data_IF_702348254769
#
_entry.id   IF_702348254769
#
_cell.length_a   1.000
_cell.length_b   1.000
_cell.length_c   1.000
_cell.angle_alpha   90.00
_cell.angle_beta   90.00
_cell.angle_gamma   90.00
#
_symmetry.space_group_name_H-M   'P 1'
#
loop_
_entity.id
_entity.type
_entity.pdbx_description
1 polymer ?
#
# COMPACT_ATOMS: atom_id res chain seq x y z
N UNK A 1 -28.32 -78.14 -16.96
CA UNK A 1 -27.74 -77.81 -17.88
C UNK A 1 -27.80 -75.94 -17.53
N UNK A 2 -26.73 -75.11 -16.69
CA UNK A 2 -26.94 -74.38 -15.46
C UNK A 2 -25.83 -73.10 -16.71
N UNK A 3 -27.01 -72.32 -17.22
CA UNK A 3 -26.12 -71.25 -17.99
C UNK A 3 -25.52 -70.16 -16.66
N UNK A 4 -24.30 -69.81 -16.70
CA UNK A 4 -23.42 -68.64 -16.19
C UNK A 4 -23.74 -67.90 -16.93
N UNK A 5 -24.74 -66.73 -16.74
CA UNK A 5 -24.52 -65.30 -17.01
C UNK A 5 -23.13 -64.15 -16.20
N UNK A 6 -22.66 -64.61 -16.88
CA UNK A 6 -21.23 -63.43 -16.73
C UNK A 6 -21.36 -61.85 -16.91
N UNK A 7 -22.10 -60.78 -15.57
CA UNK A 7 -22.27 -59.82 -16.02
C UNK A 7 -20.85 -59.17 -15.66
N UNK A 8 -20.31 -58.69 -16.97
CA UNK A 8 -18.99 -57.63 -17.01
C UNK A 8 -19.75 -56.42 -16.59
N UNK A 9 -19.43 -55.65 -15.33
CA UNK A 9 -19.23 -54.51 -14.58
C UNK A 9 -18.01 -53.95 -15.00
N UNK A 10 -19.01 -53.18 -15.70
CA UNK A 10 -17.56 -52.01 -16.04
C UNK A 10 -17.25 -50.89 -15.47
N UNK A 11 -16.65 -50.75 -14.72
CA UNK A 11 -16.33 -49.72 -13.54
C UNK A 11 -15.36 -48.40 -14.33
N UNK A 12 -16.26 -48.10 -14.76
CA UNK A 12 -15.72 -46.34 -15.42
C UNK A 12 -15.12 -45.75 -14.02
N UNK A 13 -13.65 -45.17 -13.80
CA UNK A 13 -12.80 -44.90 -13.37
C UNK A 13 -12.94 -43.87 -13.51
N UNK A 14 -14.09 -42.30 -13.24
CA UNK A 14 -13.34 -41.31 -13.33
C UNK A 14 -12.06 -40.46 -12.48
N UNK A 15 -11.34 -40.70 -13.57
CA UNK A 15 -9.95 -40.12 -13.13
C UNK A 15 -10.33 -38.34 -12.95
N UNK A 16 -10.55 -37.95 -11.67
CA UNK A 16 -11.13 -37.05 -11.40
C UNK A 16 -9.58 -36.15 -11.19
N UNK A 17 -9.72 -35.67 -12.66
CA UNK A 17 -8.36 -34.54 -12.54
C UNK A 17 -7.94 -34.05 -11.18
N UNK A 18 -7.22 -33.49 -10.06
CA UNK A 18 -7.81 -32.75 -8.89
C UNK A 18 -6.92 -31.40 -9.99
N UNK A 19 -8.05 -30.29 -9.88
CA UNK A 19 -7.83 -28.82 -10.46
C UNK A 19 -6.77 -28.67 -9.41
N UNK A 20 -5.72 -28.45 -10.36
CA UNK A 20 -4.21 -27.69 -9.52
C UNK A 20 -4.95 -26.17 -9.14
N UNK A 21 -4.87 -25.72 -8.14
CA UNK A 21 -4.96 -24.67 -7.12
C UNK A 21 -3.99 -24.18 -7.16
N UNK A 22 -3.89 -22.64 -7.21
CA UNK A 22 -2.81 -21.64 -7.27
C UNK A 22 -3.42 -21.00 -5.82
N UNK A 23 -2.74 -20.93 -5.02
CA UNK A 23 -2.96 -19.96 -3.79
C UNK A 23 -2.29 -18.54 -3.81
N UNK A 24 -2.65 -17.25 -4.01
CA UNK A 24 -2.58 -15.99 -4.06
C UNK A 24 -2.66 -15.28 -3.03
N UNK A 25 -1.74 -15.04 -2.28
CA UNK A 25 -2.08 -13.63 -1.52
C UNK A 25 -1.74 -11.96 -2.15
N UNK A 26 -2.52 -11.49 -1.47
CA UNK A 26 -3.18 -9.83 -1.94
C UNK A 26 -3.49 -9.11 -0.50
N UNK A 27 -3.16 -7.77 -0.86
CA UNK A 27 -3.43 -6.49 -0.28
C UNK A 27 -4.89 -5.66 -0.53
N UNK A 28 -5.59 -4.94 0.23
CA UNK A 28 -6.26 -4.46 0.10
C UNK A 28 -6.10 -3.28 -0.76
N UNK A 29 -6.22 -3.28 -2.51
CA UNK A 29 -5.61 -2.59 -3.25
C UNK A 29 -6.94 -1.91 -3.62
N UNK A 30 -8.32 -2.18 -3.27
CA UNK A 30 -9.17 -1.64 -4.05
C UNK A 30 -10.25 -1.85 -2.82
N UNK A 31 -11.76 -1.19 -2.96
CA UNK A 31 -12.86 -1.78 -2.23
C UNK A 31 -13.56 -3.52 -1.88
N UNK A 32 -12.80 -4.05 -3.10
CA UNK A 32 -13.73 -5.01 -3.30
C UNK A 32 -12.01 -6.22 -3.65
N UNK A 33 -11.06 -5.82 -2.94
CA UNK A 33 -10.31 -6.65 -3.63
C UNK A 33 -9.72 -8.05 -3.98
N UNK A 34 -10.62 -9.28 -3.17
CA UNK A 34 -10.67 -10.38 -3.42
C UNK A 34 -11.65 -10.58 -5.09
N UNK A 35 -12.58 -10.05 -5.09
CA UNK A 35 -13.70 -10.23 -6.51
C UNK A 35 -12.45 -9.02 -7.62
N UNK A 36 -11.87 -8.34 -8.06
CA UNK A 36 -11.57 -7.49 -8.25
C UNK A 36 -10.28 -8.55 -9.05
N UNK A 37 -9.82 -9.04 -8.32
CA UNK A 37 -8.30 -9.82 -8.96
C UNK A 37 -8.48 -11.27 -8.94
N UNK A 38 -9.92 -11.63 -8.60
CA UNK A 38 -10.72 -12.64 -9.58
C UNK A 38 -11.25 -12.66 -10.57
N UNK A 39 -11.48 -11.15 -11.10
CA UNK A 39 -12.21 -10.92 -12.50
C UNK A 39 -10.62 -10.76 -13.19
N UNK A 40 -9.64 -10.06 -12.66
CA UNK A 40 -8.44 -9.81 -13.32
C UNK A 40 -7.81 -11.23 -13.86
N UNK A 41 -7.89 -12.47 -12.85
CA UNK A 41 -7.53 -13.99 -13.25
C UNK A 41 -8.15 -14.83 -13.81
N UNK A 42 -9.22 -14.70 -13.93
CA UNK A 42 -10.67 -15.21 -14.46
C UNK A 42 -10.04 -16.11 -16.06
N UNK A 43 -9.90 -15.36 -16.83
CA UNK A 43 -8.99 -15.67 -18.22
C UNK A 43 -7.94 -16.82 -18.20
N UNK A 44 -6.97 -16.31 -17.19
CA UNK A 44 -6.52 -17.08 -17.04
C UNK A 44 -6.74 -18.75 -16.47
N UNK A 45 -7.85 -18.66 -15.58
CA UNK A 45 -7.75 -19.89 -14.66
C UNK A 45 -8.92 -20.72 -16.16
N UNK A 46 -9.43 -19.78 -16.59
CA UNK A 46 -10.19 -20.81 -17.62
C UNK A 46 -8.75 -21.17 -18.86
N UNK A 47 -7.94 -20.67 -19.57
CA UNK A 47 -6.90 -20.73 -20.23
C UNK A 47 -6.23 -22.10 -19.75
N UNK A 48 -6.01 -22.39 -18.33
CA UNK A 48 -4.97 -23.15 -17.90
C UNK A 48 -5.60 -24.15 -16.76
N UNK A 49 -7.36 -24.47 -16.78
CA UNK A 49 -7.63 -25.37 -16.35
C UNK A 49 -7.62 -25.18 -14.47
N UNK A 50 -7.00 -24.16 -14.16
CA UNK A 50 -6.56 -23.93 -12.35
C UNK A 50 -7.36 -23.51 -11.94
N UNK A 51 -7.40 -23.44 -10.85
CA UNK A 51 -8.47 -22.66 -9.69
C UNK A 51 -7.15 -21.85 -9.04
N UNK A 52 -7.37 -20.19 -8.73
CA UNK A 52 -7.01 -19.23 -8.31
C UNK A 52 -7.52 -18.83 -6.50
N UNK A 53 -6.87 -19.23 -5.49
CA UNK A 53 -7.55 -19.16 -4.27
C UNK A 53 -6.99 -17.77 -3.79
N UNK A 54 -7.78 -16.73 -3.60
CA UNK A 54 -7.10 -15.41 -3.34
C UNK A 54 -7.47 -14.84 -1.49
N UNK A 55 -6.28 -15.16 -0.67
CA UNK A 55 -6.41 -14.54 0.13
C UNK A 55 -5.83 -12.59 0.40
N UNK A 56 -7.00 -12.23 1.07
CA UNK A 56 -6.68 -10.70 1.25
C UNK A 56 -6.04 -10.82 2.73
N UNK A 57 -4.65 -10.10 2.87
CA UNK A 57 -4.54 -9.79 4.28
C UNK A 57 -4.49 -8.65 4.60
N UNK A 58 -4.76 -8.11 5.27
CA UNK A 58 -4.46 -6.20 6.27
C UNK A 58 -3.02 -6.66 6.20
N UNK A 59 -2.62 -4.78 5.83
CA UNK A 59 -1.17 -4.67 5.76
C UNK A 59 -0.50 -4.48 7.51
N UNK A 60 -1.59 -4.27 8.52
CA UNK A 60 -1.00 -4.88 9.75
C UNK A 60 -0.46 -5.82 9.97
N UNK A 61 -1.12 -6.47 9.56
CA UNK A 61 -0.52 -8.65 9.95
C UNK A 61 0.43 -9.00 8.55
N UNK A 62 0.26 -8.78 7.53
CA UNK A 62 0.68 -9.03 6.12
C UNK A 62 2.14 -9.24 6.53
N UNK A 63 2.99 -8.48 6.66
CA UNK A 63 4.52 -8.49 7.23
C UNK A 63 4.06 -10.25 8.18
N UNK A 64 4.05 -10.08 9.28
CA UNK A 64 4.14 -11.61 10.34
C UNK A 64 3.09 -12.34 9.39
N UNK A 65 2.58 -12.58 8.77
CA UNK A 65 2.06 -13.82 7.92
C UNK A 65 3.20 -14.28 7.25
N UNK A 66 3.65 -13.37 6.52
CA UNK A 66 4.04 -13.88 5.30
C UNK A 66 6.01 -13.98 5.80
N UNK A 67 6.55 -13.38 6.77
CA UNK A 67 7.21 -14.12 7.41
C UNK A 67 7.43 -15.46 8.19
N UNK A 68 6.40 -15.86 8.52
CA UNK A 68 5.99 -16.94 8.98
C UNK A 68 5.81 -17.97 8.46
N UNK A 69 5.44 -17.32 7.09
CA UNK A 69 4.92 -18.79 5.93
C UNK A 69 6.77 -18.92 5.28
N UNK A 70 7.77 -17.78 4.77
CA UNK A 70 8.63 -18.09 4.88
C UNK A 70 9.65 -18.87 5.79
N UNK A 71 9.46 -18.81 6.95
CA UNK A 71 10.56 -19.55 7.81
C UNK A 71 9.48 -20.86 7.95
N UNK A 72 8.26 -20.93 7.79
CA UNK A 72 7.69 -22.58 8.36
C UNK A 72 7.80 -23.07 6.46
N UNK A 73 7.95 -22.85 5.62
CA UNK A 73 7.89 -23.22 4.22
C UNK A 73 6.48 -23.44 3.80
N UNK A 74 5.56 -23.44 4.61
CA UNK A 74 4.15 -23.03 4.38
C UNK A 74 3.50 -22.03 3.78
N UNK A 75 3.34 -21.27 2.60
CA UNK A 75 2.90 -20.20 2.15
C UNK A 75 1.91 -20.63 1.20
N UNK A 76 1.78 -19.00 0.44
CA UNK A 76 1.16 -19.15 -0.96
C UNK A 76 1.99 -19.45 -1.82
N UNK A 77 1.30 -19.76 -3.06
CA UNK A 77 2.46 -19.73 -4.55
C UNK A 77 2.91 -18.35 -5.02
N UNK A 78 2.32 -17.35 -4.70
CA UNK A 78 2.47 -15.92 -4.81
C UNK A 78 1.77 -15.00 -3.86
N UNK A 79 2.71 -14.05 -3.57
CA UNK A 79 2.49 -13.22 -2.52
C UNK A 79 2.60 -11.33 -2.99
N UNK A 80 1.46 -10.79 -2.59
CA UNK A 80 2.05 -9.15 -2.92
C UNK A 80 3.10 -9.11 -2.04
N UNK A 81 4.30 -7.88 -2.43
CA UNK A 81 5.03 -7.50 -1.09
C UNK A 81 4.85 -5.89 -1.57
N UNK A 82 4.87 -5.10 -0.32
CA UNK A 82 5.46 -3.80 -0.47
C UNK A 82 7.20 -3.88 -0.74
N UNK A 83 7.62 -3.00 -1.81
CA UNK A 83 8.81 -2.60 -2.15
C UNK A 83 9.88 -2.78 -0.86
N UNK A 84 9.34 -1.59 0.18
CA UNK A 84 10.32 -2.28 1.31
C UNK A 84 10.48 -3.45 2.35
N UNK A 85 9.47 -4.19 2.00
CA UNK A 85 10.14 -5.94 2.14
C UNK A 85 10.78 -7.06 1.16
N UNK A 86 11.20 -6.38 -0.42
CA UNK A 86 11.20 -7.07 -0.99
C UNK A 86 12.35 -7.56 -0.49
N UNK A 87 13.50 -6.57 -0.48
CA UNK A 87 14.96 -7.22 -0.44
C UNK A 87 15.01 -8.04 1.14
N UNK A 88 14.05 -7.81 2.34
CA UNK A 88 14.21 -8.80 3.18
C UNK A 88 13.75 -10.17 3.18
N UNK A 89 12.24 -10.19 1.79
CA UNK A 89 12.39 -11.32 1.55
C UNK A 89 13.20 -11.95 1.27
N UNK A 90 13.69 -11.40 0.04
CA UNK A 90 14.63 -11.92 -0.81
C UNK A 90 15.46 -13.00 -0.08
N UNK A 91 16.36 -12.04 0.89
CA UNK A 91 17.52 -12.77 1.78
C UNK A 91 17.46 -13.32 2.42
N UNK A 92 16.26 -13.89 3.10
CA UNK A 92 15.51 -14.71 3.23
C UNK A 92 15.37 -16.25 2.47
N UNK A 93 16.06 -16.35 1.13
CA UNK A 93 15.97 -17.02 0.06
C UNK A 93 14.80 -18.11 0.07
N UNK A 94 13.52 -17.54 -0.06
CA UNK A 94 12.26 -18.29 0.14
C UNK A 94 11.71 -17.79 -1.68
N UNK A 95 12.11 -16.99 -2.08
CA UNK A 95 11.73 -16.54 -3.38
C UNK A 95 12.56 -17.01 -4.30
N UNK A 96 11.37 -17.85 -5.58
CA UNK A 96 11.99 -18.02 -6.75
C UNK A 96 12.35 -17.10 -8.02
N UNK A 97 13.72 -17.35 -8.30
CA UNK A 97 14.06 -16.45 -9.87
C UNK A 97 13.18 -16.20 -10.47
N UNK A 98 12.57 -14.90 -11.15
CA UNK A 98 11.37 -14.82 -12.23
C UNK A 98 12.30 -13.45 -13.05
N UNK A 99 13.45 -13.78 -13.46
CA UNK A 99 14.16 -13.34 -14.39
C UNK A 99 13.81 -13.64 -16.10
N UNK A 100 13.47 -14.93 -16.20
CA UNK A 100 12.50 -15.28 -17.07
C UNK A 100 11.05 -14.37 -17.44
N UNK A 101 10.13 -14.19 -16.57
CA UNK A 101 9.10 -13.69 -16.18
C UNK A 101 9.54 -12.20 -16.70
N UNK A 102 10.70 -11.47 -16.00
CA UNK A 102 10.79 -10.36 -16.06
C UNK A 102 11.10 -9.92 -18.09
N UNK A 103 11.74 -11.03 -18.26
CA UNK A 103 12.21 -10.65 -19.56
C UNK A 103 11.00 -10.67 -20.69
N UNK A 104 10.60 -11.91 -20.38
CA UNK A 104 8.85 -12.08 -21.26
C UNK A 104 8.07 -10.63 -20.94
N UNK A 105 8.15 -9.58 -19.80
CA UNK A 105 7.48 -8.38 -20.14
C UNK A 105 8.30 -7.31 -20.22
N UNK A 106 9.30 -7.64 -21.23
CA UNK A 106 9.82 -6.66 -22.08
C UNK A 106 10.90 -6.09 -21.45
N UNK A 107 11.19 -6.32 -20.01
CA UNK A 107 12.82 -6.54 -19.43
C UNK A 107 12.96 -5.19 -18.35
N UNK A 108 14.14 -4.72 -18.26
CA UNK A 108 13.93 -3.08 -17.68
C UNK A 108 13.66 -2.31 -18.37
N UNK A 109 13.88 -2.05 -19.76
CA UNK A 109 12.68 -0.86 -20.61
C UNK A 109 11.78 -0.73 -20.68
N UNK A 110 10.63 -1.73 -20.21
CA UNK A 110 9.43 -1.86 -19.86
C UNK A 110 8.80 -1.05 -18.14
N UNK A 111 9.63 -0.72 -17.64
CA UNK A 111 10.16 0.01 -16.27
C UNK A 111 10.80 1.21 -16.30
N UNK A 112 10.02 1.81 -14.91
CA UNK A 112 10.47 3.03 -14.56
C UNK A 112 11.98 2.20 -13.66
N UNK A 113 13.27 3.40 -13.46
CA UNK A 113 14.42 2.46 -12.93
C UNK A 113 14.25 2.53 -11.61
N UNK A 114 13.60 3.14 -11.21
CA UNK A 114 13.09 2.98 -9.09
C UNK A 114 12.69 1.78 -9.12
N UNK A 115 11.71 1.77 -9.73
CA UNK A 115 10.88 0.32 -9.90
C UNK A 115 11.67 -1.05 -10.39
N UNK A 116 12.75 -1.06 -11.03
CA UNK A 116 13.20 -2.20 -11.97
C UNK A 116 14.34 -2.44 -10.54
N UNK A 117 15.05 -1.89 -9.56
CA UNK A 117 15.99 -2.29 -8.77
C UNK A 117 14.99 -2.67 -7.86
N UNK A 118 13.95 -2.39 -6.99
CA UNK A 118 12.98 -3.05 -6.40
C UNK A 118 12.37 -4.18 -6.42
N UNK A 119 12.50 -5.07 -7.99
CA UNK A 119 12.43 -6.20 -8.59
C UNK A 119 14.12 -7.49 -7.38
N UNK A 120 15.10 -7.06 -6.92
CA UNK A 120 16.13 -7.97 -6.57
C UNK A 120 16.49 -6.84 -5.65
N UNK A 121 17.21 -8.11 -4.40
CA UNK A 121 18.13 -7.62 -3.67
C UNK A 121 19.46 -6.90 -4.13
N UNK A 122 19.53 -5.79 -3.76
CA UNK A 122 21.09 -5.29 -4.00
C UNK A 122 22.06 -5.91 -3.77
N UNK A 123 22.55 -5.96 -5.34
CA UNK A 123 23.78 -6.75 -5.75
C UNK A 123 23.65 -8.29 -5.94
N UNK A 124 22.67 -8.79 -5.97
CA UNK A 124 21.90 -10.15 -6.80
C UNK A 124 21.87 -9.88 -8.39
N UNK A 125 22.54 -11.43 -8.14
CA UNK A 125 22.41 -11.11 -9.97
C UNK A 125 20.46 -11.43 -10.32
N UNK A 126 19.98 -12.12 -9.66
CA UNK A 126 18.37 -12.81 -9.74
C UNK A 126 17.51 -11.96 -9.07
N UNK A 127 16.72 -11.69 -10.16
CA UNK A 127 15.45 -11.15 -9.43
C UNK A 127 14.50 -11.70 -8.97
N UNK A 128 13.94 -11.85 -8.10
CA UNK A 128 13.13 -12.43 -7.35
C UNK A 128 11.54 -11.88 -7.00
N UNK A 129 11.35 -10.76 -7.59
CA UNK A 129 9.65 -9.70 -7.65
C UNK A 129 9.73 -9.25 -8.96
N UNK A 130 7.98 -9.41 -9.58
CA UNK A 130 7.96 -8.81 -10.49
C UNK A 130 6.84 -7.81 -10.06
N UNK A 131 7.57 -6.37 -10.56
CA UNK A 131 6.40 -5.35 -10.67
C UNK A 131 5.17 -5.31 -11.13
N UNK A 132 4.35 -5.37 -10.08
CA UNK A 132 3.10 -5.43 -10.42
C UNK A 132 1.95 -4.02 -10.74
N UNK A 133 2.43 -2.47 -9.70
CA UNK A 133 2.14 -1.34 -9.96
C UNK A 133 2.54 -0.50 -9.32
N UNK A 134 2.56 0.78 -9.72
CA UNK A 134 4.03 1.64 -9.26
C UNK A 134 2.82 2.83 -8.45
N UNK A 135 2.94 3.45 -7.31
CA UNK A 135 2.32 4.38 -7.05
C UNK A 135 3.19 5.57 -6.08
N UNK A 136 2.24 6.63 -6.44
CA UNK A 136 3.08 7.90 -5.58
C UNK A 136 1.76 8.42 -4.73
N UNK A 137 2.52 8.63 -3.42
CA UNK A 137 1.87 9.34 -2.33
C UNK A 137 1.27 10.71 -2.74
N UNK A 138 0.24 11.71 -2.21
CA UNK A 138 -0.29 12.68 -2.50
C UNK A 138 -1.03 12.63 -0.98
N UNK A 139 -0.99 14.73 -0.74
CA UNK A 139 -1.94 15.09 -0.08
C UNK A 139 -3.42 14.99 -0.22
N UNK A 140 -4.01 14.50 0.45
CA UNK A 140 -5.87 14.49 0.52
C UNK A 140 -6.23 15.39 1.84
N UNK A 141 -7.23 15.94 1.02
CA UNK A 141 -7.80 17.14 1.86
C UNK A 141 -9.43 17.57 1.76
N UNK A 142 -9.29 18.19 2.96
CA UNK A 142 -11.11 18.37 2.50
C UNK A 142 -11.29 20.23 2.20
N UNK A 143 -11.73 19.99 1.03
CA UNK A 143 -11.65 20.97 0.37
C UNK A 143 -13.11 22.28 1.26
N UNK A 144 -14.44 21.33 1.77
CA UNK A 144 -15.23 22.61 2.84
C UNK A 144 -14.61 22.86 4.06
N UNK A 145 -13.37 22.23 4.39
CA UNK A 145 -12.69 22.66 5.70
C UNK A 145 -11.39 23.84 5.34
N UNK A 146 -10.48 23.53 4.19
CA UNK A 146 -10.02 24.46 3.96
C UNK A 146 -9.98 25.73 3.75
N UNK A 147 -11.67 25.56 2.84
CA UNK A 147 -12.44 27.14 2.48
C UNK A 147 -12.64 27.98 3.85
N UNK A 148 -13.31 26.63 4.93
CA UNK A 148 -13.69 27.44 5.77
C UNK A 148 -13.24 28.28 6.90
N UNK A 149 -11.16 27.72 6.84
CA UNK A 149 -10.03 28.11 7.33
C UNK A 149 -9.42 29.34 6.57
N UNK A 150 -10.12 29.70 5.48
CA UNK A 150 -9.30 30.76 4.53
C UNK A 150 -7.96 30.45 4.00
N UNK A 151 -8.27 29.06 4.02
CA UNK A 151 -6.86 28.35 2.94
C UNK A 151 -6.91 28.39 1.80
N UNK A 152 -5.90 28.34 0.96
CA UNK A 152 -5.71 28.35 -0.70
C UNK A 152 -4.94 27.11 -0.75
N UNK A 153 -5.60 26.18 -1.06
CA UNK A 153 -4.64 24.71 -1.57
C UNK A 153 -3.68 24.98 -2.31
N UNK A 154 -3.02 25.89 -3.35
CA UNK A 154 -2.48 25.88 -4.11
C UNK A 154 -1.64 26.89 -3.61
N UNK A 155 -2.06 27.32 -2.71
CA UNK A 155 -0.47 28.12 -1.50
C UNK A 155 0.07 27.75 -0.65
N UNK A 156 -1.19 26.68 -0.05
CA UNK A 156 -0.82 25.45 0.93
C UNK A 156 0.14 24.29 0.35
N UNK A 157 0.20 24.47 -0.78
CA UNK A 157 0.89 23.06 -0.55
C UNK A 157 2.45 23.23 -1.71
N UNK A 158 2.13 25.00 -2.67
CA UNK A 158 3.49 25.59 -3.01
C UNK A 158 5.01 25.26 -2.10
N UNK A 159 4.61 25.04 -0.66
CA UNK A 159 6.35 25.09 -0.08
C UNK A 159 5.94 24.21 1.47
N UNK A 160 6.91 24.16 1.96
CA UNK A 160 6.79 23.41 3.88
C UNK A 160 6.29 24.99 4.50
N UNK A 161 6.56 26.19 4.05
CA UNK A 161 6.02 27.49 4.64
C UNK A 161 4.75 27.49 4.70
N UNK A 162 3.78 27.45 3.35
CA UNK A 162 2.55 27.37 3.14
C UNK A 162 2.00 26.42 3.61
N UNK A 163 2.49 24.98 3.91
CA UNK A 163 1.68 23.86 4.35
C UNK A 163 1.89 24.21 5.85
N UNK A 164 2.37 24.68 6.65
CA UNK A 164 2.85 24.86 7.71
C UNK A 164 1.67 25.84 8.00
N UNK A 165 1.74 27.05 7.32
CA UNK A 165 0.67 28.17 7.50
C UNK A 165 -1.08 27.94 7.37
N UNK A 166 -1.09 26.55 6.26
CA UNK A 166 -2.17 26.14 6.07
C UNK A 166 -2.93 25.43 6.90
N UNK A 167 -2.04 24.53 7.52
CA UNK A 167 -2.12 23.51 9.04
C UNK A 167 -2.72 24.59 10.52
N UNK A 168 -2.11 25.60 9.98
CA UNK A 168 -2.16 26.69 11.55
C UNK A 168 -3.62 27.41 11.47
N UNK A 169 -3.70 27.83 10.19
CA UNK A 169 -5.21 28.28 9.70
C UNK A 169 -6.19 27.11 10.19
N UNK A 170 -6.01 26.06 9.86
CA UNK A 170 -6.97 25.15 10.08
C UNK A 170 -7.24 24.86 11.41
N UNK A 171 -5.94 24.85 12.14
CA UNK A 171 -6.14 24.80 13.97
C UNK A 171 -6.89 25.62 14.87
N UNK A 172 -6.59 27.24 13.83
CA UNK A 172 -7.88 28.14 14.48
C UNK A 172 -8.74 27.93 14.41
N UNK A 173 -9.35 27.59 12.85
CA UNK A 173 -10.87 27.34 12.49
C UNK A 173 -11.92 26.47 12.95
N UNK A 174 -12.73 27.67 13.89
CA UNK A 174 -14.04 26.86 14.10
C UNK A 174 -14.59 25.87 13.45
N UNK A 175 -13.85 25.08 12.19
CA UNK A 175 -15.00 24.43 11.49
C UNK A 175 -15.08 23.53 12.05
N UNK A 176 -16.21 22.76 11.85
CA UNK A 176 -16.82 21.62 12.32
C UNK A 176 -17.17 20.84 10.89
N UNK A 177 -16.93 19.11 11.27
CA UNK A 177 -17.26 17.97 9.67
C UNK A 177 -19.20 18.53 10.43
N UNK A 178 -19.63 18.15 8.60
CA UNK A 178 -21.32 18.72 8.96
C UNK A 178 -21.67 17.57 9.35
N UNK A 179 -21.26 16.51 9.69
CA UNK A 179 -22.23 15.17 9.56
C UNK A 179 -22.23 15.14 11.12
N UNK A 180 -20.77 15.09 11.80
CA UNK A 180 -20.39 14.13 13.18
C UNK A 180 -20.46 15.39 14.46
N UNK A 181 -20.47 17.15 13.62
CA UNK A 181 -19.89 18.14 14.14
C UNK A 181 -19.19 18.50 15.19
N UNK A 182 -17.95 17.37 15.05
CA UNK A 182 -16.60 17.24 15.54
C UNK A 182 -15.71 18.01 14.88
N UNK A 183 -15.08 18.30 15.81
CA UNK A 183 -13.67 19.28 15.36
C UNK A 183 -13.06 18.58 14.19
N UNK A 184 -12.16 18.71 13.25
CA UNK A 184 -10.89 18.09 12.11
C UNK A 184 -9.89 18.58 12.92
N UNK A 185 -9.08 17.17 13.43
CA UNK A 185 -7.46 17.55 13.15
C UNK A 185 -7.08 18.11 12.06
N UNK A 186 -5.90 19.13 12.06
CA UNK A 186 -5.45 19.97 10.98
C UNK A 186 -4.64 18.83 9.69
N UNK A 187 -3.90 17.98 10.57
CA UNK A 187 -3.25 16.81 9.59
C UNK A 187 -3.08 15.10 10.42
N UNK A 188 -3.51 14.59 9.55
CA UNK A 188 -3.41 13.06 10.42
C UNK A 188 -2.54 12.59 9.46
N UNK A 189 -1.35 11.66 10.52
CA UNK A 189 -0.85 10.84 10.00
C UNK A 189 -0.08 9.48 10.73
N UNK A 190 -0.05 8.41 10.18
CA UNK A 190 0.00 7.47 11.00
C UNK A 190 1.41 7.40 11.81
N UNK A 191 1.87 6.64 12.65
CA UNK A 191 3.18 6.21 13.46
C UNK A 191 3.36 5.07 14.16
N UNK A 192 2.60 3.88 13.93
CA UNK A 192 2.53 2.59 14.29
C UNK A 192 3.39 1.29 13.91
N UNK A 193 3.49 2.07 12.43
CA UNK A 193 4.47 0.70 11.58
C UNK A 193 5.56 1.29 11.16
N UNK A 194 6.57 0.79 11.01
CA UNK A 194 8.11 1.64 10.70
C UNK A 194 7.35 1.40 9.52
N UNK A 195 6.98 0.80 8.15
CA UNK A 195 7.09 1.18 6.99
C UNK A 195 6.28 2.14 6.86
N UNK A 196 5.19 2.75 7.67
CA UNK A 196 4.05 3.87 7.70
C UNK A 196 4.77 5.10 7.87
N UNK A 197 5.59 4.72 8.78
CA UNK A 197 6.25 5.75 9.33
C UNK A 197 7.52 6.38 8.16
N UNK A 198 8.10 5.77 7.71
CA UNK A 198 9.16 5.78 6.69
C UNK A 198 7.63 6.24 5.61
N UNK A 199 7.06 5.79 5.34
CA UNK A 199 6.16 6.43 3.88
C UNK A 199 5.79 7.63 3.78
N UNK A 200 5.92 8.23 4.97
CA UNK A 200 5.17 9.48 5.62
C UNK A 200 6.13 10.47 5.71
N UNK A 201 7.53 9.94 6.39
CA UNK A 201 8.66 10.96 6.81
C UNK A 201 9.60 11.05 5.60
N UNK A 202 9.73 10.06 4.76
CA UNK A 202 10.65 9.98 3.45
C UNK A 202 10.52 11.32 3.00
N UNK A 203 9.31 11.47 1.82
CA UNK A 203 9.19 12.53 1.46
C UNK A 203 9.57 13.97 2.08
N UNK A 204 9.74 14.31 3.42
CA UNK A 204 10.29 15.34 3.85
C UNK A 204 11.72 15.63 3.63
N UNK A 205 12.44 14.22 4.15
CA UNK A 205 14.16 14.34 4.21
C UNK A 205 14.55 14.29 2.73
N UNK A 206 13.63 13.72 1.71
CA UNK A 206 14.58 13.70 0.03
C UNK A 206 14.07 15.40 0.11
N UNK A 207 12.56 16.02 0.16
CA UNK A 207 12.10 17.70 -0.12
C UNK A 207 13.19 18.57 0.59
N UNK A 208 13.95 17.94 1.64
CA UNK A 208 14.71 19.01 1.83
C UNK A 208 16.60 18.96 1.06
N UNK A 209 16.37 17.70 0.36
CA UNK A 209 17.46 17.50 -0.35
C UNK A 209 18.84 16.49 0.50
N UNK A 210 18.01 15.70 1.88
CA UNK A 210 18.59 14.62 2.54
C UNK A 210 18.61 13.58 1.90
N UNK A 211 18.69 12.25 2.27
CA UNK A 211 18.97 11.35 2.03
C UNK A 211 18.67 10.55 3.25
N UNK A 212 18.37 9.08 3.42
CA UNK A 212 17.88 8.20 4.78
C UNK A 212 19.04 6.98 4.37
N UNK A 213 19.85 6.67 3.55
CA UNK A 213 21.19 5.80 3.23
C UNK A 213 21.81 6.75 1.95
N UNK A 214 22.91 6.02 2.18
CA UNK A 214 23.70 5.77 1.06
C UNK A 214 25.27 5.14 1.18
N UNK A 215 25.90 4.83 -0.01
CA UNK A 215 26.77 3.92 -0.27
C UNK A 215 28.33 4.81 0.26
N UNK A 216 28.86 4.63 0.61
CA UNK A 216 29.92 5.18 1.01
C UNK A 216 30.81 4.09 1.15
N UNK A 217 31.90 4.00 0.36
CA UNK A 217 33.35 2.61 0.70
C UNK A 217 32.88 1.29 0.29
N UNK A 218 31.69 0.97 -0.25
CA UNK A 218 31.04 -0.09 -0.94
C UNK A 218 30.22 -0.32 0.52
N UNK A 219 29.85 -0.16 1.09
CA UNK A 219 29.06 -0.33 1.78
C UNK A 219 27.76 0.63 2.46
N UNK A 220 26.57 0.03 2.63
CA UNK A 220 25.26 1.11 3.12
C UNK A 220 25.83 1.54 4.57
N UNK A 221 25.35 2.92 4.71
CA UNK A 221 25.78 3.70 5.30
C UNK A 221 24.50 4.49 6.11
N UNK A 222 23.70 5.28 7.22
CA UNK A 222 22.87 6.37 7.70
C UNK A 222 23.19 7.49 6.59
N UNK A 223 22.33 8.41 5.87
CA UNK A 223 22.55 9.69 5.94
C UNK A 223 21.21 10.58 6.49
N UNK A 224 21.18 9.88 7.14
CA UNK A 224 19.82 10.47 8.69
C UNK A 224 20.27 11.73 8.73
N UNK A 225 21.54 11.73 9.43
CA UNK A 225 22.92 12.71 10.87
C UNK A 225 23.17 14.15 9.28
N UNK A 226 22.58 14.22 8.34
CA UNK A 226 23.33 15.16 6.99
C UNK A 226 22.24 16.24 7.78
N UNK A 227 22.94 17.51 7.27
CA UNK A 227 22.11 18.29 7.78
C UNK A 227 20.42 18.63 6.81
N UNK A 228 20.68 18.39 5.98
CA UNK A 228 19.30 18.13 4.71
C UNK A 228 18.62 17.59 5.48
N UNK A 229 19.18 16.05 5.66
CA UNK A 229 18.35 14.84 5.83
C UNK A 229 17.82 15.24 7.83
N UNK A 230 18.40 16.01 8.42
CA UNK A 230 17.57 16.61 9.90
C UNK A 230 16.66 17.49 9.43
N UNK A 231 17.32 18.53 8.97
CA UNK A 231 16.07 19.56 7.98
C UNK A 231 14.76 18.74 7.51
N UNK A 232 14.31 18.13 6.67
CA UNK A 232 13.36 17.48 6.13
C UNK A 232 12.76 16.55 7.60
N UNK A 233 13.60 15.55 8.77
CA UNK A 233 12.55 15.17 10.11
C UNK A 233 12.30 16.34 11.03
N UNK A 234 13.28 17.18 11.11
CA UNK A 234 12.67 18.00 11.79
C UNK A 234 11.50 18.62 11.58
N UNK A 235 11.01 19.21 10.36
CA UNK A 235 9.72 19.71 9.95
C UNK A 235 8.87 18.94 9.74
N UNK A 236 9.24 17.61 9.75
CA UNK A 236 7.94 16.51 9.85
C UNK A 236 7.35 16.16 11.05
N UNK A 237 8.43 16.08 12.25
CA UNK A 237 8.66 16.14 13.58
C UNK A 237 7.38 17.41 14.13
N UNK A 238 8.04 18.50 13.60
CA UNK A 238 7.51 19.55 14.08
C UNK A 238 6.36 19.83 14.16
N UNK A 239 5.65 19.11 13.32
CA UNK A 239 4.01 19.46 12.90
C UNK A 239 3.06 18.80 14.08
N UNK A 240 3.60 17.28 14.73
CA UNK A 240 3.26 16.73 15.93
C UNK A 240 3.48 17.57 17.03
N UNK A 241 4.69 18.13 17.21
CA UNK A 241 4.96 19.13 18.21
C UNK A 241 4.41 20.52 18.42
N UNK A 242 3.99 21.33 17.19
CA UNK A 242 3.17 22.34 17.14
C UNK A 242 1.24 21.87 16.89
N UNK A 243 1.15 20.86 17.64
CA UNK A 243 0.19 19.99 17.80
C UNK A 243 -0.99 20.08 16.55
N UNK A 244 -0.51 19.74 15.37
CA UNK A 244 -1.37 20.09 13.93
C UNK A 244 -1.86 18.57 13.74
N UNK A 245 -1.19 17.73 14.50
CA UNK A 245 -0.79 16.03 14.47
C UNK A 245 -1.66 15.48 15.95
N UNK A 246 -3.01 15.32 16.04
CA UNK A 246 -2.99 14.50 17.57
C UNK A 246 -2.18 13.13 17.78
N UNK A 247 -2.40 13.15 19.35
CA UNK A 247 -1.82 12.00 19.65
C UNK A 247 -1.96 10.71 19.13
N UNK A 248 -3.14 10.78 19.30
CA UNK A 248 -4.03 9.28 18.53
C UNK A 248 -3.95 8.91 17.33
N UNK A 249 -3.35 9.99 16.84
CA UNK A 249 -2.93 9.86 14.98
C UNK A 249 -1.83 8.55 14.79
N UNK A 250 -1.05 8.95 16.14
CA UNK A 250 0.80 8.50 15.85
C UNK A 250 0.63 7.00 15.98
N UNK A 251 -0.86 6.26 17.40
CA UNK A 251 -0.56 5.15 17.46
C UNK A 251 -1.58 4.12 16.40
N UNK A 252 -1.69 4.85 15.03
CA UNK A 252 -2.65 4.19 13.99
C UNK A 252 -1.95 3.75 13.05
N UNK A 253 -2.15 3.16 12.16
CA UNK A 253 -1.74 2.83 10.66
C UNK A 253 -1.72 3.16 9.67
N UNK A 254 -1.81 3.58 8.06
CA UNK A 254 -2.29 3.75 7.34
C UNK A 254 -3.78 3.47 7.07
N UNK A 255 -4.64 2.30 6.75
CA UNK A 255 -5.69 2.09 6.88
C UNK A 255 -6.45 2.88 8.21
N UNK A 256 -5.83 2.71 9.21
CA UNK A 256 -6.38 3.63 9.93
C UNK A 256 -6.80 5.01 9.93
N UNK A 257 -5.82 5.62 9.53
CA UNK A 257 -5.78 7.13 9.24
C UNK A 257 -6.88 7.38 8.14
N UNK A 258 -6.57 6.73 7.12
CA UNK A 258 -7.89 6.68 6.27
C UNK A 258 -9.09 6.52 6.50
N UNK A 259 -9.29 5.29 7.38
CA UNK A 259 -10.66 5.40 7.81
C UNK A 259 -10.92 6.77 8.53
N UNK A 260 -10.37 7.84 9.46
CA UNK A 260 -10.23 8.71 10.52
C UNK A 260 -10.72 9.76 8.84
N UNK A 261 -9.91 9.78 8.02
CA UNK A 261 -10.33 10.65 7.23
C UNK A 261 -11.95 10.54 6.50
N UNK A 262 -11.86 9.46 6.32
CA UNK A 262 -13.53 9.19 6.12
C UNK A 262 -14.54 9.62 6.63
N UNK A 263 -14.04 9.13 8.07
CA UNK A 263 -15.00 9.69 9.04
C UNK A 263 -14.98 11.26 9.84
N UNK A 264 -14.75 11.43 8.67
CA UNK A 264 -14.59 13.34 9.15
C UNK A 264 -13.57 14.25 10.18
N UNK A 265 -12.42 13.02 10.63
CA UNK A 265 -11.53 13.24 11.87
C UNK A 265 -10.36 14.23 11.23
N UNK A 266 -10.12 14.22 10.18
CA UNK A 266 -9.06 14.94 9.56
C UNK A 266 -8.77 15.73 8.90
N UNK A 267 -8.77 16.91 8.53
CA UNK A 267 -8.39 18.09 7.02
C UNK A 267 -7.51 17.86 6.01
N UNK A 268 -6.41 17.17 6.75
CA UNK A 268 -5.03 17.02 5.59
C UNK A 268 -4.55 15.48 6.01
N UNK A 269 -4.59 14.80 4.92
CA UNK A 269 -3.88 13.45 4.97
C UNK A 269 -3.02 13.56 4.16
N UNK A 270 -1.98 12.35 4.40
CA UNK A 270 -0.97 11.85 3.06
C UNK A 270 -1.36 9.92 2.84
N UNK A 271 -1.58 9.56 1.63
CA UNK A 271 -2.10 8.19 1.25
C UNK A 271 -1.78 8.49 -0.65
N UNK A 272 -2.19 7.33 -1.10
CA UNK A 272 -1.97 6.49 -2.21
C UNK A 272 -3.51 6.51 -3.14
N UNK A 273 -2.79 6.40 -4.47
CA UNK A 273 -3.83 6.75 -5.42
C UNK A 273 -5.28 5.66 -4.97
N UNK A 274 -5.70 4.51 -4.28
CA UNK A 274 -6.67 4.15 -4.01
C UNK A 274 -7.53 4.72 -3.26
N UNK A 275 -7.07 5.99 -2.69
CA UNK A 275 -7.89 6.75 -2.24
C UNK A 275 -9.14 7.79 -3.18
N UNK A 276 -8.47 7.68 -4.33
CA UNK A 276 -9.01 8.28 -5.75
C UNK A 276 -10.29 7.61 -6.20
N UNK A 277 -10.30 6.01 -5.98
CA UNK A 277 -11.23 4.79 -6.22
C UNK A 277 -12.16 4.96 -4.68
N UNK A 278 -12.02 4.66 -4.13
CA UNK A 278 -12.21 5.18 -2.75
C UNK A 278 -13.46 6.15 -2.53
N UNK A 279 -13.11 7.69 -2.82
CA UNK A 279 -13.80 8.57 -3.05
C UNK A 279 -15.05 8.79 -4.57
N UNK A 280 -14.63 7.40 -5.32
CA UNK A 280 -15.47 7.78 -6.38
C UNK A 280 -16.76 6.63 -6.58
N UNK A 281 -17.03 5.82 -5.09
CA UNK A 281 -17.48 4.24 -4.74
C UNK A 281 -18.26 4.78 -3.33
N UNK A 282 -19.87 4.47 -3.10
CA UNK A 282 -20.30 4.64 -2.24
C UNK A 282 -19.57 4.10 -0.90
N UNK A 283 -20.14 4.53 0.03
CA UNK A 283 -19.91 4.13 1.38
C UNK A 283 -20.10 3.00 1.74
N UNK A 284 -21.35 1.63 1.44
CA UNK A 284 -21.87 0.66 1.12
C UNK A 284 -20.84 -0.49 0.76
N UNK A 285 -19.97 -0.02 -0.02
CA UNK A 285 -18.93 -1.02 -1.18
C UNK A 285 -17.50 -0.19 -0.59
N UNK A 286 -17.36 0.30 1.02
CA UNK A 286 -16.01 0.80 1.13
C UNK A 286 -15.76 2.18 1.16
N UNK A 287 -16.41 2.84 -0.31
CA UNK A 287 -15.98 4.01 -0.37
C UNK A 287 -16.37 5.27 0.53
N UNK A 288 -16.50 6.55 -0.10
CA UNK A 288 -17.12 7.62 0.61
C UNK A 288 -17.70 8.50 -0.19
N UNK A 289 -18.37 8.35 -1.55
CA UNK A 289 -18.79 9.20 -2.83
C UNK A 289 -19.43 10.32 -2.32
N UNK A 290 -20.52 9.60 -0.88
CA UNK A 290 -21.21 10.14 -0.29
C UNK A 290 -20.96 11.89 0.38
N UNK A 291 -19.77 11.81 0.68
CA UNK A 291 -18.92 13.29 1.33
C UNK A 291 -18.80 14.43 0.14
N UNK A 292 -19.12 15.02 0.43
CA UNK A 292 -19.03 16.35 -0.63
C UNK A 292 -17.63 16.37 -0.91
N UNK A 293 -16.44 16.38 0.29
CA UNK A 293 -15.22 16.62 0.34
C UNK A 293 -14.62 16.03 -0.64
N UNK A 294 -15.15 14.66 -1.32
CA UNK A 294 -14.47 13.04 -1.62
C UNK A 294 -14.42 13.76 -3.25
N UNK A 295 -15.59 14.44 -3.60
CA UNK A 295 -15.66 15.11 -5.07
C UNK A 295 -14.66 15.98 -5.76
N UNK A 296 -13.54 16.14 -4.98
CA UNK A 296 -12.85 17.84 -5.37
C UNK A 296 -10.77 17.22 -4.97
N UNK A 297 -11.04 15.55 -4.85
CA UNK A 297 -9.45 15.30 -4.90
C UNK A 297 -8.92 15.08 -6.61
#
# INVERSE_FOLDING_TARGET
>A
MIKKALSSLLVLASLAFAQKTLEVWIMPNSPQPAEDFKALVAPFEKAHGVEVKVTVLDWGVAWTKITTAATSGVGPDLTQLGTTWVGAISAMGVLEPVDDVLEALGGEKAYLPAVWRTTRLEGARQATAVPWFSELRAFYYRTDALRAAGVNPAEMFASWQGFEAGLARLKASSFRDPETKAPLAPLCTPGKNSWDVLHNAAPWVWGAGGEIVRQAGGRWQSALNSPESLEGLYLFLSLAQKGYVPAESLEKNTAQIEADFQAGKCAVFASGPWMIQRAQVPESRGGFAERTAAKNL
#
